data_IF_272050511660
#
_entry.id   IF_272050511660
#
_cell.length_a   1.000
_cell.length_b   1.000
_cell.length_c   1.000
_cell.angle_alpha   90.00
_cell.angle_beta   90.00
_cell.angle_gamma   90.00
#
_symmetry.space_group_name_H-M   'P 1'
#
loop_
_entity.id
_entity.type
_entity.pdbx_description
1 polymer ?
#
# COMPACT_ATOMS: atom_id res chain seq x y z
N UNK A 1 -0.12 -16.77 10.19
CA UNK A 1 -1.09 -16.12 9.39
C UNK A 1 -2.86 -16.74 9.47
N UNK A 2 -3.51 -15.55 9.99
CA UNK A 2 -4.46 -16.48 10.60
C UNK A 2 -5.55 -16.03 9.48
N UNK A 3 -6.91 -17.05 8.83
CA UNK A 3 -7.11 -17.04 7.71
C UNK A 3 -8.12 -15.96 8.07
N UNK A 4 -8.17 -14.98 7.61
CA UNK A 4 -9.26 -13.30 7.66
C UNK A 4 -10.11 -13.71 6.68
N UNK A 5 -11.32 -13.74 7.57
CA UNK A 5 -12.85 -14.30 7.19
C UNK A 5 -13.06 -12.99 6.55
N UNK A 6 -13.22 -12.75 5.02
CA UNK A 6 -13.52 -11.90 3.87
C UNK A 6 -14.55 -11.26 3.76
N UNK A 7 -14.91 -10.00 4.01
CA UNK A 7 -16.14 -8.94 4.12
C UNK A 7 -16.94 -8.94 3.16
N UNK A 8 -18.17 -9.00 2.70
CA UNK A 8 -18.65 -8.62 1.74
C UNK A 8 -18.75 -7.11 1.12
N UNK A 9 -18.16 -7.26 -0.27
CA UNK A 9 -17.22 -5.75 -1.05
C UNK A 9 -16.07 -5.77 -0.53
N UNK A 10 -15.75 -5.00 -2.16
CA UNK A 10 -14.27 -5.58 -2.78
C UNK A 10 -13.92 -3.71 -3.10
N UNK A 11 -12.80 -3.35 -2.78
CA UNK A 11 -12.05 -2.16 -2.59
C UNK A 11 -11.31 -2.18 -4.16
N UNK A 12 -10.97 -1.26 -4.95
CA UNK A 12 -9.80 -0.95 -5.43
C UNK A 12 -9.39 0.17 -5.54
N UNK A 13 -8.04 0.10 -4.70
CA UNK A 13 -6.87 1.60 -4.73
C UNK A 13 -6.03 1.72 -5.88
N UNK A 14 -6.02 3.00 -6.62
CA UNK A 14 -5.52 3.52 -7.53
C UNK A 14 -4.49 4.20 -7.28
N UNK A 15 -3.03 3.39 -7.70
CA UNK A 15 -2.12 4.38 -7.26
C UNK A 15 -0.99 3.63 -5.90
N UNK A 16 0.49 2.72 -6.60
CA UNK A 16 1.18 2.09 -5.84
C UNK A 16 1.82 3.02 -4.54
N UNK A 17 2.16 4.09 -4.71
CA UNK A 17 2.60 4.69 -3.31
C UNK A 17 2.16 4.47 -2.17
N UNK A 18 3.28 5.32 -1.23
CA UNK A 18 3.26 5.01 0.86
C UNK A 18 2.03 4.88 0.95
N UNK A 19 0.99 5.86 0.48
CA UNK A 19 -0.51 6.20 0.95
C UNK A 19 -1.83 5.18 0.22
N UNK A 20 -1.36 4.39 -0.94
CA UNK A 20 -2.22 3.81 -1.51
C UNK A 20 -1.75 2.11 -1.36
N UNK A 21 -0.52 1.88 -0.71
CA UNK A 21 0.04 0.79 0.05
C UNK A 21 -0.92 0.90 1.44
N UNK A 22 -0.26 1.64 2.26
CA UNK A 22 -1.03 1.51 3.63
C UNK A 22 -2.61 1.69 3.55
N UNK A 23 -3.08 2.09 2.99
CA UNK A 23 -4.85 2.03 2.49
C UNK A 23 -5.15 0.94 2.33
N UNK A 24 -4.36 0.16 1.26
CA UNK A 24 -4.92 -1.01 1.33
C UNK A 24 -4.66 -2.31 2.11
N UNK A 25 -3.28 -2.02 3.02
CA UNK A 25 -3.25 -2.92 4.22
C UNK A 25 -4.19 -2.65 5.18
N UNK A 26 -4.74 -1.28 5.37
CA UNK A 26 -5.47 -0.94 6.58
C UNK A 26 -7.18 -1.91 6.18
N UNK A 27 -7.43 -1.30 4.36
CA UNK A 27 -8.85 -2.45 4.43
C UNK A 27 -8.53 -3.51 4.56
N UNK A 28 -7.36 -4.19 4.17
CA UNK A 28 -6.98 -5.91 4.30
C UNK A 28 -7.42 -6.28 5.59
N UNK A 29 -6.74 -5.60 6.00
CA UNK A 29 -6.72 -6.13 7.86
C UNK A 29 -8.03 -5.84 8.18
N UNK A 30 -9.13 -4.88 8.09
CA UNK A 30 -10.50 -4.60 8.50
C UNK A 30 -11.35 -5.83 7.74
N UNK A 31 -10.75 -6.27 7.13
CA UNK A 31 -11.43 -7.74 6.01
C UNK A 31 -12.16 -7.70 4.73
N UNK A 32 -11.77 -6.78 4.45
CA UNK A 32 -12.21 -6.58 2.68
C UNK A 32 -11.27 -6.99 1.61
N UNK A 33 -11.97 -7.62 0.38
CA UNK A 33 -10.61 -7.50 -0.78
C UNK A 33 -10.50 -6.73 -1.08
N UNK A 34 -9.21 -6.13 -1.26
CA UNK A 34 -8.32 -5.40 -1.99
C UNK A 34 -7.98 -5.40 -3.24
N UNK A 35 -8.11 -4.50 -4.49
CA UNK A 35 -7.18 -4.51 -5.60
C UNK A 35 -6.36 -3.47 -5.70
N UNK A 36 -4.71 -3.59 -5.80
CA UNK A 36 -3.71 -2.39 -5.72
C UNK A 36 -3.54 -2.23 -6.82
N UNK A 37 -3.93 -0.90 -8.01
CA UNK A 37 -3.22 -1.33 -9.44
C UNK A 37 -2.46 0.07 -9.59
N UNK A 38 -0.87 -0.25 -9.52
CA UNK A 38 -0.24 0.89 -9.76
C UNK A 38 0.11 0.94 -11.90
N UNK A 39 0.34 1.94 -11.78
CA UNK A 39 0.04 2.12 -13.70
C UNK A 39 2.15 1.80 -13.85
N UNK A 40 2.88 1.81 -12.88
CA UNK A 40 4.39 1.68 -13.32
C UNK A 40 4.65 0.20 -13.06
N UNK A 41 5.48 -0.19 -13.87
CA UNK A 41 6.40 -1.42 -13.27
C UNK A 41 6.59 -1.99 -12.09
N UNK A 42 6.71 -1.53 -10.84
CA UNK A 42 7.18 -0.93 -9.58
C UNK A 42 5.89 -0.09 -8.40
N UNK A 43 6.37 -0.46 -7.18
CA UNK A 43 5.46 0.18 -6.19
C UNK A 43 6.07 0.89 -5.80
N UNK A 44 6.24 2.11 -4.86
CA UNK A 44 6.52 3.01 -3.75
C UNK A 44 6.49 4.76 -4.05
N UNK A 45 5.79 4.54 -5.56
CA UNK A 45 5.81 6.06 -6.23
C UNK A 45 6.83 7.32 -5.90
N UNK A 46 6.38 8.03 -5.66
CA UNK A 46 7.77 9.21 -5.25
C UNK A 46 8.46 8.65 -3.74
N UNK A 47 8.34 8.19 -3.17
CA UNK A 47 8.92 8.05 -1.68
C UNK A 47 10.05 6.92 -2.79
N UNK A 48 10.20 6.04 -3.62
CA UNK A 48 11.32 5.38 -3.96
C UNK A 48 11.95 5.94 -4.51
N UNK A 49 11.92 7.30 -4.96
CA UNK A 49 12.59 8.08 -5.52
C UNK A 49 13.97 8.62 -4.84
N UNK A 50 13.69 8.99 -3.40
CA UNK A 50 14.05 9.55 -2.66
C UNK A 50 15.34 8.93 -1.66
N UNK A 51 16.52 9.33 -1.35
CA UNK A 51 17.52 8.58 -0.49
C UNK A 51 17.32 8.27 0.27
N UNK A 52 16.69 9.36 1.30
CA UNK A 52 16.30 9.34 2.77
C UNK A 52 15.11 10.08 2.88
N UNK A 53 14.97 9.55 3.94
CA UNK A 53 13.95 10.23 4.75
C UNK A 53 13.91 10.87 5.82
N UNK A 54 13.20 12.53 5.65
CA UNK A 54 13.45 13.63 7.20
C UNK A 54 12.35 12.76 8.24
N UNK A 55 12.40 13.20 9.60
CA UNK A 55 13.54 13.49 10.13
C UNK A 55 14.39 12.61 10.26
N UNK A 56 14.64 11.45 10.54
CA UNK A 56 14.99 10.57 10.97
C UNK A 56 16.45 9.92 9.75
N UNK A 57 16.00 10.20 8.86
CA UNK A 57 17.14 10.29 7.67
C UNK A 57 17.39 8.31 7.44
N UNK A 58 16.33 7.74 7.40
CA UNK A 58 16.49 6.19 7.13
C UNK A 58 16.22 6.08 5.13
N UNK A 59 16.83 5.00 5.16
CA UNK A 59 16.33 4.57 3.80
C UNK A 59 15.13 4.50 3.47
N UNK A 60 14.32 5.25 1.98
CA UNK A 60 13.19 4.94 1.87
C UNK A 60 12.71 3.66 1.46
N UNK A 61 13.98 2.57 0.73
CA UNK A 61 13.07 1.29 0.47
C UNK A 61 14.55 0.38 0.93
#
# INVERSE_FOLDING_TARGET
>A
MGQQKIKSGTVMVVGGGIAGVQAALDLTELGYYVYLVEKSAAIGGAMAQLDKTFPTNDCSL
#
